data_IF_701203499790
#
_entry.id   IF_701203499790
#
_cell.length_a   1.000
_cell.length_b   1.000
_cell.length_c   1.000
_cell.angle_alpha   90.00
_cell.angle_beta   90.00
_cell.angle_gamma   90.00
#
_symmetry.space_group_name_H-M   'P 1'
#
loop_
_entity.id
_entity.type
_entity.pdbx_description
1 polymer ?
#
# COMPACT_ATOMS: atom_id res chain seq x y z
N UNK A 1 7.59 31.92 6.50
CA UNK A 1 8.54 31.21 6.50
C UNK A 1 8.19 30.46 5.00
N UNK A 2 8.69 31.19 3.93
CA UNK A 2 8.30 30.65 2.33
C UNK A 2 8.79 29.17 2.58
N UNK A 3 7.97 28.06 2.17
CA UNK A 3 8.08 26.81 1.95
C UNK A 3 8.41 26.33 -0.05
N UNK A 4 9.68 25.76 0.35
CA UNK A 4 10.05 24.84 -1.36
C UNK A 4 9.91 23.14 -1.28
N UNK A 5 9.85 22.69 -2.51
CA UNK A 5 10.05 21.55 -2.96
C UNK A 5 10.40 21.44 -4.22
N UNK A 6 11.27 20.32 -4.21
CA UNK A 6 12.27 19.59 -5.83
C UNK A 6 10.92 19.57 -6.47
N UNK A 7 9.30 19.17 -5.86
CA UNK A 7 8.64 18.58 -6.64
C UNK A 7 7.23 19.40 -6.41
N UNK A 8 5.97 19.22 -7.55
CA UNK A 8 4.79 19.55 -7.10
C UNK A 8 4.38 18.51 -6.06
N UNK A 9 3.47 19.01 -5.29
CA UNK A 9 2.98 18.68 -4.14
C UNK A 9 1.36 18.20 -3.57
N UNK A 10 0.63 19.45 -4.58
CA UNK A 10 -0.77 19.94 -4.75
C UNK A 10 -1.49 18.61 -4.39
N UNK A 11 -1.29 17.74 -4.21
CA UNK A 11 -1.86 16.33 -4.44
C UNK A 11 -1.38 15.17 -3.40
N UNK A 12 -0.38 16.03 -2.11
CA UNK A 12 0.34 15.03 -1.33
C UNK A 12 -0.39 15.31 0.02
N UNK A 13 -0.69 14.82 1.14
CA UNK A 13 -0.94 14.79 2.42
C UNK A 13 -0.11 15.26 3.14
N UNK A 14 0.01 15.51 4.51
CA UNK A 14 0.80 15.62 5.52
C UNK A 14 1.14 14.53 6.19
N UNK A 15 2.40 13.95 6.05
CA UNK A 15 2.81 12.80 6.92
C UNK A 15 2.40 12.31 8.30
N UNK A 16 1.91 11.22 8.35
CA UNK A 16 1.11 11.07 9.55
C UNK A 16 2.04 10.08 10.74
N UNK A 17 3.33 9.76 10.09
CA UNK A 17 3.97 8.59 10.51
C UNK A 17 5.32 8.96 11.00
N UNK A 18 5.68 10.62 10.71
CA UNK A 18 6.96 11.22 11.61
C UNK A 18 6.28 11.46 13.11
N UNK A 19 7.40 10.95 13.93
CA UNK A 19 7.33 10.48 15.34
C UNK A 19 8.40 10.18 16.00
N UNK A 20 8.26 10.53 17.35
CA UNK A 20 9.10 10.11 18.20
C UNK A 20 8.93 8.69 18.29
N UNK A 21 10.50 7.94 18.48
CA UNK A 21 10.62 6.99 18.52
C UNK A 21 12.36 5.98 19.49
N UNK A 22 11.70 5.20 20.16
CA UNK A 22 12.76 4.41 21.04
C UNK A 22 13.72 3.48 20.28
N UNK A 23 15.11 3.39 20.33
CA UNK A 23 15.66 2.64 19.60
C UNK A 23 15.60 1.20 20.24
N UNK A 24 15.17 -0.04 19.75
CA UNK A 24 15.39 -1.08 20.18
C UNK A 24 16.27 -1.87 20.23
N UNK A 25 16.83 -1.83 19.49
CA UNK A 25 18.16 -2.86 18.64
C UNK A 25 19.51 -2.06 17.87
N UNK A 26 20.52 -2.30 18.13
CA UNK A 26 21.38 -1.78 17.49
C UNK A 26 22.15 -2.97 16.81
N UNK A 27 22.67 -2.84 15.71
CA UNK A 27 23.94 -3.68 15.38
C UNK A 27 24.97 -2.66 14.19
N UNK A 28 26.19 -3.91 14.17
CA UNK A 28 26.87 -2.87 13.56
C UNK A 28 26.69 -3.23 11.91
N UNK A 29 26.84 -2.49 11.29
CA UNK A 29 26.46 -2.36 9.83
C UNK A 29 27.16 -3.28 8.93
N UNK A 30 27.23 -4.01 8.28
CA UNK A 30 27.57 -5.05 7.47
C UNK A 30 29.03 -4.51 6.30
N UNK A 31 29.90 -4.39 5.94
CA UNK A 31 30.73 -3.78 5.15
C UNK A 31 31.58 -2.37 5.64
N UNK A 32 31.09 -1.72 6.69
CA UNK A 32 31.18 -0.54 7.23
C UNK A 32 31.65 0.04 8.51
N UNK A 33 32.74 0.42 8.65
CA UNK A 33 33.28 0.75 10.12
C UNK A 33 32.95 2.00 10.56
N UNK A 34 32.18 2.86 9.93
CA UNK A 34 31.56 3.96 10.32
C UNK A 34 29.38 4.32 10.60
N UNK A 35 28.99 3.24 10.26
CA UNK A 35 27.88 3.12 10.52
C UNK A 35 27.77 2.11 11.39
N UNK A 36 26.17 2.35 11.95
CA UNK A 36 25.39 0.97 12.72
C UNK A 36 23.76 1.08 11.75
N UNK A 37 23.26 0.04 11.90
CA UNK A 37 21.77 0.19 11.70
C UNK A 37 21.06 0.01 13.25
N UNK A 38 20.03 0.86 12.91
CA UNK A 38 19.32 0.69 14.06
C UNK A 38 17.88 0.29 14.09
N UNK A 39 16.84 -0.32 14.92
CA UNK A 39 15.54 -0.64 14.58
C UNK A 39 14.78 -0.04 16.18
N UNK A 40 13.35 0.29 15.83
CA UNK A 40 12.79 0.69 16.64
C UNK A 40 11.48 0.12 17.24
N UNK A 41 11.11 0.23 18.68
CA UNK A 41 10.07 -0.52 18.88
C UNK A 41 8.51 0.00 18.26
N UNK A 42 8.60 1.62 18.41
CA UNK A 42 7.37 1.67 17.54
C UNK A 42 7.11 1.76 15.90
N UNK A 43 7.89 1.51 15.44
CA UNK A 43 8.21 1.08 14.04
C UNK A 43 9.02 0.08 13.62
N UNK A 44 8.44 -0.60 12.18
CA UNK A 44 9.21 -1.83 11.83
C UNK A 44 10.20 -1.65 10.57
N UNK A 45 10.86 -0.57 10.64
CA UNK A 45 12.05 0.38 9.89
C UNK A 45 13.34 0.21 10.48
N UNK A 46 13.90 -0.08 9.22
CA UNK A 46 15.53 -0.01 9.73
C UNK A 46 16.28 1.40 9.11
N UNK A 47 17.00 1.55 10.02
CA UNK A 47 17.78 2.62 9.22
C UNK A 47 19.30 2.99 9.82
N UNK A 48 19.78 3.56 9.13
CA UNK A 48 21.62 4.12 9.16
C UNK A 48 21.93 5.00 10.05
N UNK A 49 22.42 4.68 10.84
CA UNK A 49 23.64 5.87 11.86
C UNK A 49 24.60 5.95 11.68
N UNK A 50 25.27 6.73 12.25
CA UNK A 50 26.94 7.54 12.78
C UNK A 50 27.25 5.79 13.92
N UNK A 51 28.27 5.20 13.39
CA UNK A 51 29.03 4.30 14.47
C UNK A 51 29.27 4.90 15.47
N UNK A 52 28.57 4.17 16.93
CA UNK A 52 28.54 4.30 18.32
C UNK A 52 28.42 5.93 18.48
N UNK A 53 26.78 6.64 17.94
CA UNK A 53 25.97 8.05 18.14
C UNK A 53 25.25 7.71 19.10
N UNK A 54 24.59 6.73 18.90
CA UNK A 54 23.43 5.94 19.50
C UNK A 54 23.55 4.56 21.01
N UNK A 55 22.63 4.46 21.62
CA UNK A 55 22.37 3.54 22.35
C UNK A 55 21.14 3.13 22.44
N UNK A 56 20.85 1.89 22.27
CA UNK A 56 19.27 1.27 22.82
C UNK A 56 18.74 2.17 24.22
N UNK A 57 17.49 2.30 24.04
CA UNK A 57 16.64 3.21 24.72
C UNK A 57 17.01 4.61 24.24
N UNK A 58 17.63 4.90 23.58
CA UNK A 58 17.36 6.07 23.09
C UNK A 58 17.09 6.73 22.28
N UNK A 59 15.85 8.14 22.74
CA UNK A 59 14.80 8.25 21.85
C UNK A 59 15.40 9.46 20.64
N UNK A 60 14.76 8.88 19.60
CA UNK A 60 14.96 9.75 18.45
C UNK A 60 13.49 10.12 17.34
N UNK A 61 13.89 11.08 16.95
CA UNK A 61 12.74 11.28 15.64
C UNK A 61 13.06 10.73 14.73
N UNK A 62 11.97 10.23 14.10
CA UNK A 62 12.54 9.43 12.74
C UNK A 62 11.33 10.01 11.71
N UNK A 63 11.31 10.10 10.53
CA UNK A 63 10.96 10.17 9.20
C UNK A 63 11.13 8.88 7.76
N UNK A 64 10.15 8.44 7.91
CA UNK A 64 9.75 6.98 7.05
C UNK A 64 9.80 7.50 5.90
N UNK A 65 9.94 5.88 5.14
CA UNK A 65 9.91 5.70 3.78
C UNK A 65 8.68 7.05 3.07
N UNK A 66 8.79 6.94 1.76
CA UNK A 66 8.04 8.47 0.98
C UNK A 66 7.54 9.75 1.65
N UNK A 67 8.36 10.15 2.59
CA UNK A 67 8.31 11.41 3.13
C UNK A 67 8.86 12.36 2.04
N UNK A 68 7.80 13.42 1.79
CA UNK A 68 8.72 14.82 0.74
C UNK A 68 8.99 15.79 1.87
N UNK A 69 10.68 16.07 2.07
CA UNK A 69 11.10 16.64 2.65
C UNK A 69 10.94 18.61 1.79
N UNK A 70 10.63 19.81 2.67
CA UNK A 70 10.83 20.71 1.82
C UNK A 70 12.26 21.08 1.85
N UNK A 71 12.85 21.67 0.88
CA UNK A 71 14.23 21.74 -0.01
C UNK A 71 14.99 22.67 1.82
N UNK A 72 14.33 23.53 1.92
CA UNK A 72 15.40 24.33 3.51
C UNK A 72 15.46 23.28 4.51
N UNK A 73 14.58 21.95 4.65
CA UNK A 73 14.94 20.96 5.48
C UNK A 73 15.94 20.07 5.38
N UNK A 74 15.68 19.34 3.99
CA UNK A 74 16.49 18.54 3.65
C UNK A 74 18.56 19.39 3.52
N UNK A 75 18.37 20.70 2.79
CA UNK A 75 19.54 21.47 3.28
C UNK A 75 20.36 21.86 4.59
N UNK A 76 19.06 21.97 5.08
CA UNK A 76 20.12 21.76 7.04
C UNK A 76 20.26 20.92 7.59
N UNK A 77 19.11 19.93 6.87
CA UNK A 77 20.20 18.53 7.37
C UNK A 77 21.52 17.67 6.31
N UNK A 78 21.62 18.82 5.40
CA UNK A 78 22.67 18.22 4.62
C UNK A 78 22.78 16.91 3.71
N UNK A 79 21.37 16.47 3.73
CA UNK A 79 20.62 14.99 2.93
C UNK A 79 20.26 15.37 1.34
N UNK A 80 20.17 16.37 1.11
CA UNK A 80 19.11 16.96 -0.14
C UNK A 80 19.30 15.77 -1.37
N UNK A 81 21.09 15.41 -1.44
CA UNK A 81 21.91 14.43 -2.36
C UNK A 81 21.63 13.32 -2.63
N UNK A 82 20.85 12.71 -1.19
CA UNK A 82 20.27 11.71 -0.79
C UNK A 82 19.15 11.18 -1.17
N UNK A 83 18.33 12.11 -1.56
CA UNK A 83 16.57 11.95 -1.73
C UNK A 83 16.62 12.19 -2.95
N UNK A 84 15.65 11.21 -3.08
CA UNK A 84 15.15 11.55 -4.71
C UNK A 84 14.26 12.45 -5.04
N UNK A 85 14.22 13.87 -5.84
CA UNK A 85 13.51 15.20 -5.76
C UNK A 85 12.94 15.32 -4.52
N UNK A 86 13.80 15.27 -2.95
CA UNK A 86 12.97 15.72 -2.34
C UNK A 86 12.60 14.25 -1.14
N UNK A 87 12.03 13.14 -2.19
CA UNK A 87 11.62 12.14 -1.41
C UNK A 87 12.94 11.37 -0.44
N UNK A 88 12.51 11.05 0.77
CA UNK A 88 12.98 9.92 1.36
C UNK A 88 12.56 8.61 0.70
N UNK A 89 13.79 7.70 0.81
CA UNK A 89 13.73 6.87 -0.39
C UNK A 89 14.46 5.39 0.48
N UNK A 90 13.81 4.55 0.01
CA UNK A 90 14.81 3.04 0.61
C UNK A 90 15.72 2.63 0.21
N UNK A 91 16.77 2.60 0.66
CA UNK A 91 17.97 2.13 -0.51
C UNK A 91 19.22 0.93 0.81
N UNK A 92 20.48 0.41 -0.01
CA UNK A 92 21.19 -0.05 0.43
C UNK A 92 22.41 0.15 0.58
N UNK A 93 23.10 0.50 1.34
CA UNK A 93 24.40 0.64 1.94
C UNK A 93 25.33 0.16 2.38
N UNK A 94 26.31 -0.57 1.05
CA UNK A 94 27.38 -1.75 1.58
C UNK A 94 26.10 -3.12 2.42
N UNK A 95 25.16 -3.21 1.42
CA UNK A 95 24.54 -4.80 2.30
C UNK A 95 23.31 -4.38 2.87
N UNK A 96 23.72 -3.17 4.09
CA UNK A 96 22.33 -2.99 5.29
C UNK A 96 20.94 -1.91 4.26
N UNK A 97 20.32 -2.30 4.94
CA UNK A 97 18.48 -1.70 4.93
C UNK A 97 18.82 -0.26 5.14
N UNK A 98 18.79 0.97 4.56
CA UNK A 98 18.49 2.36 5.06
C UNK A 98 17.18 2.51 4.67
N UNK A 99 16.20 2.81 5.19
CA UNK A 99 14.81 2.71 5.56
C UNK A 99 13.93 3.59 6.04
N UNK A 100 14.86 5.19 5.75
CA UNK A 100 14.21 6.43 6.43
C UNK A 100 15.27 7.17 6.85
N UNK A 101 14.88 8.38 7.72
CA UNK A 101 15.92 9.14 8.19
C UNK A 101 15.63 8.92 10.53
N UNK A 102 17.01 8.97 10.78
CA UNK A 102 17.02 9.33 12.37
C UNK A 102 17.33 10.49 12.45
N UNK A 103 16.79 11.81 12.95
CA UNK A 103 17.09 13.20 12.92
C UNK A 103 16.99 13.79 14.15
N UNK A 104 17.71 15.04 14.51
CA UNK A 104 17.48 15.84 15.71
C UNK A 104 15.74 16.47 15.77
N UNK A 105 15.06 16.34 16.33
CA UNK A 105 14.01 17.13 16.46
C UNK A 105 13.86 18.30 16.72
N UNK A 106 14.72 18.49 17.20
CA UNK A 106 14.68 20.50 17.24
C UNK A 106 15.30 21.12 16.04
N UNK A 107 15.50 20.71 15.29
CA UNK A 107 15.91 20.81 13.48
C UNK A 107 14.31 20.82 12.78
N UNK A 108 13.97 19.82 12.87
CA UNK A 108 12.64 19.45 11.89
C UNK A 108 11.14 19.91 12.84
N UNK A 109 11.43 20.19 14.06
CA UNK A 109 10.13 20.53 14.83
C UNK A 109 9.41 21.79 14.01
N UNK A 110 9.37 22.91 13.44
CA UNK A 110 9.52 23.82 12.64
C UNK A 110 8.62 23.35 11.33
N UNK A 111 9.36 22.69 10.60
CA UNK A 111 8.96 21.67 9.60
C UNK A 111 7.72 20.42 9.23
N UNK A 112 7.45 20.05 10.75
CA UNK A 112 6.58 18.89 10.94
C UNK A 112 5.75 19.16 10.12
N UNK A 113 4.32 20.65 10.21
CA UNK A 113 3.26 20.31 9.26
C UNK A 113 3.66 20.56 7.81
N UNK A 114 4.85 20.21 7.28
CA UNK A 114 5.60 20.88 5.80
C UNK A 114 5.83 19.39 5.65
N UNK A 115 6.01 18.38 6.26
CA UNK A 115 6.47 17.09 5.61
C UNK A 115 5.41 16.03 5.08
N UNK A 116 5.60 16.09 3.54
CA UNK A 116 4.68 15.52 2.83
C UNK A 116 4.47 14.02 2.85
N UNK A 117 3.80 13.37 2.51
CA UNK A 117 3.39 11.94 2.08
C UNK A 117 3.07 12.12 0.68
N UNK A 118 4.59 11.46 0.29
CA UNK A 118 4.06 11.64 -1.46
C UNK A 118 2.92 10.43 -1.90
N UNK A 119 2.24 11.09 -3.37
CA UNK A 119 1.17 10.22 -3.80
C UNK A 119 1.39 10.12 -5.31
N UNK A 120 1.27 8.87 -6.30
CA UNK A 120 1.88 8.95 -7.19
C UNK A 120 0.20 9.63 -8.43
N UNK A 121 0.36 10.45 -8.99
CA UNK A 121 -1.30 10.71 -9.97
C UNK A 121 -1.81 9.94 -10.39
N UNK A 122 -2.92 9.54 -10.83
CA UNK A 122 -3.58 8.54 -11.32
C UNK A 122 -2.87 8.85 -12.94
N UNK A 123 -2.97 7.69 -13.97
CA UNK A 123 -3.04 8.20 -15.29
C UNK A 123 -4.09 8.91 -16.12
N UNK A 124 -3.43 9.13 -16.97
CA UNK A 124 -4.75 9.96 -17.93
C UNK A 124 -5.57 9.17 -18.94
N UNK A 125 -5.25 7.50 -19.12
CA UNK A 125 -6.01 7.05 -19.45
C UNK A 125 -6.66 6.13 -18.30
N UNK A 126 -6.72 6.09 -17.35
CA UNK A 126 -7.58 6.30 -16.04
C UNK A 126 -8.72 7.10 -15.85
N UNK A 127 -8.31 8.24 -16.31
CA UNK A 127 -9.54 9.14 -16.68
C UNK A 127 -11.05 8.40 -17.55
N UNK A 128 -12.56 8.89 -16.96
CA UNK A 128 -13.80 8.39 -17.47
C UNK A 128 -14.92 8.94 -16.54
N UNK A 129 -15.99 8.77 -17.37
CA UNK A 129 -17.09 9.42 -16.98
C UNK A 129 -17.58 8.89 -15.25
N UNK A 130 -18.10 9.43 -14.60
CA UNK A 130 -18.30 9.45 -12.79
C UNK A 130 -19.88 9.41 -12.85
N UNK A 131 -20.48 8.61 -11.96
CA UNK A 131 -21.82 8.43 -11.74
C UNK A 131 -22.15 9.87 -10.51
N UNK A 132 -22.96 10.41 -10.47
CA UNK A 132 -23.47 11.63 -9.27
C UNK A 132 -23.47 10.74 -8.17
N UNK A 133 -22.73 11.46 -6.77
CA UNK A 133 -22.77 10.36 -5.45
C UNK A 133 -24.37 9.84 -5.02
N UNK A 134 -25.41 10.54 -5.98
CA UNK A 134 -27.02 10.53 -5.48
C UNK A 134 -27.39 9.58 -6.46
N UNK A 135 -26.86 8.55 -7.60
CA UNK A 135 -26.86 7.85 -7.94
C UNK A 135 -26.47 6.17 -7.34
N UNK A 136 -25.48 6.53 -6.65
CA UNK A 136 -25.03 5.35 -5.95
C UNK A 136 -25.67 5.09 -4.65
N UNK A 137 -25.70 3.65 -3.71
CA UNK A 137 -26.00 3.23 -3.08
C UNK A 137 -24.78 3.21 -1.80
N UNK A 138 -25.31 3.86 -0.99
CA UNK A 138 -23.68 4.27 -0.15
C UNK A 138 -23.72 3.34 0.61
N UNK A 139 -23.74 1.78 0.66
CA UNK A 139 -23.14 0.77 0.39
C UNK A 139 -21.42 0.49 -0.30
N UNK A 140 -21.91 0.90 -1.45
CA UNK A 140 -20.89 0.86 -2.55
C UNK A 140 -20.02 1.50 -1.75
N UNK A 141 -19.29 1.27 -1.05
CA UNK A 141 -17.94 2.34 -0.76
C UNK A 141 -16.43 1.79 -1.16
N UNK A 142 -15.52 1.91 -1.20
CA UNK A 142 -14.14 2.05 -1.43
C UNK A 142 -13.66 0.99 -0.15
N UNK A 143 -12.74 0.36 -0.75
CA UNK A 143 -11.84 -0.73 -0.17
C UNK A 143 -11.21 0.27 0.74
N UNK A 144 -10.56 -0.13 1.96
CA UNK A 144 -10.08 -0.14 3.07
C UNK A 144 -8.45 0.05 2.82
N UNK A 145 -8.49 1.77 2.71
CA UNK A 145 -6.66 2.12 2.79
C UNK A 145 -6.04 1.27 4.14
N UNK A 146 -5.76 0.45 4.18
CA UNK A 146 -4.56 -0.65 4.62
C UNK A 146 -3.45 0.18 4.62
N UNK A 147 -2.77 0.18 6.18
CA UNK A 147 -1.57 0.76 6.76
C UNK A 147 -0.70 0.21 6.27
N UNK A 148 0.74 0.84 5.92
CA UNK A 148 2.21 -0.27 6.48
C UNK A 148 2.26 -0.97 7.17
N UNK A 149 2.17 -2.23 7.40
CA UNK A 149 3.06 -3.03 8.57
C UNK A 149 4.29 -2.10 9.31
N UNK A 150 4.87 -1.42 8.69
CA UNK A 150 6.26 -1.16 8.96
C UNK A 150 6.10 0.37 9.38
N UNK A 151 4.79 0.87 9.72
CA UNK A 151 4.30 2.15 9.96
C UNK A 151 3.58 1.89 11.95
N UNK A 152 2.83 0.82 11.56
CA UNK A 152 1.95 0.02 12.30
C UNK A 152 2.42 -1.35 12.89
N UNK A 153 3.92 -1.62 13.68
CA UNK A 153 4.32 -2.89 13.52
C UNK A 153 3.06 -3.61 14.40
N UNK A 154 2.40 -2.78 15.59
CA UNK A 154 1.56 -3.73 16.35
C UNK A 154 -0.34 -3.51 16.13
N UNK A 155 -0.37 -3.11 14.63
CA UNK A 155 -1.60 -4.08 13.65
C UNK A 155 -2.09 -5.53 14.68
N UNK A 156 -0.86 -6.35 14.48
CA UNK A 156 -1.63 -8.16 14.80
C UNK A 156 -0.45 -8.27 16.40
N UNK A 157 -1.28 -9.46 16.76
CA UNK A 157 -1.08 -9.82 17.58
C UNK A 157 0.07 -11.29 17.61
N UNK A 158 1.20 -11.18 18.76
CA UNK A 158 2.29 -12.52 18.46
C UNK A 158 1.14 -13.53 18.53
N UNK A 159 1.26 -14.75 17.61
CA UNK A 159 0.06 -16.04 17.66
C UNK A 159 -0.76 -16.00 16.79
N UNK A 160 -1.23 -14.57 16.38
CA UNK A 160 -2.82 -14.36 15.42
C UNK A 160 -2.38 -15.03 14.41
N UNK A 161 -3.53 -15.82 14.38
CA UNK A 161 -3.82 -16.25 13.22
C UNK A 161 -4.52 -15.33 11.95
N UNK A 162 -3.17 -15.50 10.52
CA UNK A 162 -3.79 -14.23 9.42
C UNK A 162 -3.95 -15.38 8.32
N UNK A 163 -4.48 -14.26 7.14
CA UNK A 163 -4.35 -14.94 5.68
C UNK A 163 -3.33 -14.06 5.23
N UNK A 164 -2.73 -13.85 4.04
CA UNK A 164 -1.64 -13.38 3.48
C UNK A 164 -1.85 -13.71 1.95
N UNK A 165 -1.87 -12.90 1.11
CA UNK A 165 -1.53 -12.69 -0.39
C UNK A 165 -0.67 -12.04 -1.09
N UNK A 166 -0.35 -12.22 -2.13
CA UNK A 166 1.09 -11.22 -3.41
C UNK A 166 0.07 -10.11 -3.82
N UNK A 167 0.62 -9.08 -3.18
CA UNK A 167 0.17 -7.61 -3.22
C UNK A 167 0.72 -7.54 -4.78
N UNK A 168 -0.83 -7.18 -5.47
CA UNK A 168 -0.62 -7.04 -6.85
C UNK A 168 -0.29 -5.55 -7.14
N UNK A 169 0.28 -5.23 -8.27
CA UNK A 169 1.07 -3.79 -8.55
C UNK A 169 -0.43 -3.42 -9.54
N UNK A 170 -1.11 -2.81 -9.71
CA UNK A 170 -2.18 -2.55 -10.52
C UNK A 170 -2.89 -1.06 -10.38
N UNK A 171 -4.16 -1.04 -10.07
CA UNK A 171 -4.84 -0.16 -10.21
C UNK A 171 -6.42 -0.61 -9.15
N UNK A 172 -6.55 -0.36 -8.32
CA UNK A 172 -7.84 -0.84 -6.99
C UNK A 172 -8.90 -0.82 -8.28
N UNK A 173 -10.10 -1.74 -7.72
CA UNK A 173 -11.05 -1.92 -8.74
C UNK A 173 -12.61 -2.50 -7.90
N UNK A 174 -13.74 -2.46 -8.01
CA UNK A 174 -14.61 -3.02 -7.68
C UNK A 174 -16.01 -2.84 -7.94
N UNK A 175 -16.57 -3.74 -7.88
CA UNK A 175 -17.76 -4.51 -8.09
C UNK A 175 -18.96 -4.63 -7.47
N UNK A 176 -20.34 -4.97 -7.75
CA UNK A 176 -21.14 -5.10 -6.59
C UNK A 176 -22.89 -4.66 -7.54
N UNK A 177 -23.93 -5.85 -7.11
CA UNK A 177 -25.40 -5.14 -7.43
C UNK A 177 -26.20 -5.12 -6.06
N UNK A 178 -26.45 -3.82 -5.68
CA UNK A 178 -27.19 -3.40 -4.96
C UNK A 178 -28.38 -2.35 -5.32
N UNK A 179 -29.26 -2.19 -4.53
CA UNK A 179 -30.15 -1.53 -4.15
C UNK A 179 -30.17 -0.06 -5.46
N UNK A 180 -30.77 0.62 -6.30
CA UNK A 180 -30.61 1.78 -6.49
C UNK A 180 -31.19 3.00 -5.49
N UNK A 181 -30.71 3.88 -4.96
CA UNK A 181 -31.12 5.07 -3.94
C UNK A 181 -32.01 5.47 -4.81
N UNK A 182 -32.67 5.57 -5.45
CA UNK A 182 -33.93 6.60 -6.78
C UNK A 182 -35.09 5.53 -7.05
N UNK A 183 -34.22 4.24 -7.10
CA UNK A 183 -35.44 3.31 -8.04
C UNK A 183 -35.54 1.76 -6.93
N UNK A 184 -36.98 1.38 -7.59
CA UNK A 184 -37.35 0.36 -7.02
C UNK A 184 -36.34 -0.74 -8.08
N UNK A 185 -35.08 -0.70 -8.16
CA UNK A 185 -34.34 -2.13 -9.01
C UNK A 185 -32.95 -1.99 -8.20
N UNK A 186 -32.32 -3.06 -8.75
CA UNK A 186 -31.07 -3.53 -7.94
C UNK A 186 -30.29 -2.59 -9.72
N UNK A 187 -29.60 -2.13 -9.33
CA UNK A 187 -28.21 -2.12 -10.19
C UNK A 187 -26.41 -2.64 -10.23
N UNK A 188 -25.87 -2.64 -10.97
CA UNK A 188 -24.56 -3.22 -11.27
C UNK A 188 -23.92 -1.99 -10.80
N UNK A 189 -22.52 -1.48 -9.88
CA UNK A 189 -22.16 -0.90 -9.97
C UNK A 189 -20.12 -1.07 -10.72
N UNK A 190 -19.88 -0.47 -11.19
CA UNK A 190 -18.22 -0.69 -11.52
C UNK A 190 -17.65 0.52 -10.49
N UNK A 191 -16.32 0.42 -9.98
CA UNK A 191 -15.81 1.74 -9.25
C UNK A 191 -14.33 1.56 -9.60
N UNK A 192 -13.63 2.79 -9.11
CA UNK A 192 -12.54 2.81 -8.63
C UNK A 192 -12.20 3.03 -7.46
N UNK A 193 -10.75 2.84 -7.09
CA UNK A 193 -10.76 3.33 -5.17
C UNK A 193 -11.52 4.34 -4.50
N UNK A 194 -11.72 5.71 -5.93
CA UNK A 194 -12.06 6.94 -5.41
C UNK A 194 -13.54 7.02 -6.18
N UNK A 195 -13.81 6.28 -6.71
CA UNK A 195 -15.15 7.16 -8.57
C UNK A 195 -15.68 6.15 -8.31
N UNK A 196 -16.87 5.87 -8.87
CA UNK A 196 -17.92 5.39 -9.36
C UNK A 196 -17.92 5.70 -11.24
N UNK A 197 -17.65 4.12 -11.79
CA UNK A 197 -17.69 4.52 -13.35
C UNK A 197 -18.90 4.55 -13.94
N UNK A 198 -19.79 5.15 -14.92
CA UNK A 198 -20.35 5.33 -15.63
C UNK A 198 -20.07 4.20 -16.48
N UNK A 199 -21.32 3.30 -17.21
CA UNK A 199 -21.02 1.91 -18.33
C UNK A 199 -20.57 2.71 -19.56
N UNK A 200 -19.29 2.33 -20.05
CA UNK A 200 -18.97 2.76 -21.13
C UNK A 200 -17.89 1.44 -21.60
N UNK A 201 -18.18 1.23 -22.58
CA UNK A 201 -17.40 0.18 -23.84
C UNK A 201 -15.53 0.80 -23.84
N UNK A 202 -15.21 2.06 -23.52
CA UNK A 202 -14.02 2.36 -23.68
C UNK A 202 -13.48 2.89 -22.48
N UNK A 203 -14.20 2.55 -21.07
CA UNK A 203 -13.72 2.45 -19.90
C UNK A 203 -13.02 1.37 -19.18
N UNK A 204 -11.78 1.28 -18.80
CA UNK A 204 -11.14 0.32 -18.75
C UNK A 204 -11.58 -0.63 -17.21
N UNK A 205 -12.60 -0.26 -16.31
CA UNK A 205 -13.18 -0.81 -15.26
C UNK A 205 -14.25 -1.74 -16.03
N UNK A 206 -14.96 -0.91 -16.88
CA UNK A 206 -16.00 -1.86 -17.56
C UNK A 206 -15.64 -2.64 -17.96
N UNK A 207 -14.73 -2.34 -19.28
CA UNK A 207 -14.35 -3.84 -20.01
C UNK A 207 -13.87 -5.02 -19.58
N UNK A 208 -13.07 -4.36 -18.10
CA UNK A 208 -12.45 -6.05 -17.08
C UNK A 208 -13.45 -6.39 -16.12
N UNK A 209 -14.44 -5.24 -15.89
CA UNK A 209 -15.76 -6.10 -15.17
C UNK A 209 -17.21 -6.35 -15.37
N UNK A 210 -17.13 -5.78 -16.33
CA UNK A 210 -18.73 -5.72 -16.75
C UNK A 210 -19.11 -6.86 -17.07
N UNK A 211 -18.23 -8.30 -17.57
CA UNK A 211 -18.72 -9.70 -17.45
C UNK A 211 -18.83 -10.10 -16.71
N UNK A 212 -18.82 -9.54 -15.69
CA UNK A 212 -19.91 -10.33 -14.31
C UNK A 212 -20.69 -9.93 -14.18
N UNK A 213 -21.73 -8.89 -14.74
CA UNK A 213 -22.71 -8.33 -14.44
C UNK A 213 -23.79 -9.50 -14.02
N UNK A 214 -24.18 -10.13 -15.02
CA UNK A 214 -25.41 -10.87 -14.55
C UNK A 214 -25.09 -12.23 -13.64
N UNK A 215 -23.83 -12.51 -13.20
CA UNK A 215 -23.34 -13.42 -12.03
C UNK A 215 -23.35 -12.99 -10.68
N UNK A 216 -22.88 -11.57 -10.41
CA UNK A 216 -22.64 -11.01 -8.88
C UNK A 216 -23.99 -11.22 -7.89
N UNK A 217 -23.90 -11.71 -7.10
CA UNK A 217 -25.04 -11.45 -6.10
C UNK A 217 -25.32 -10.56 -5.39
N UNK A 218 -27.07 -9.76 -5.92
CA UNK A 218 -27.24 -8.95 -5.14
C UNK A 218 -26.72 -8.95 -3.18
N UNK A 219 -26.36 -7.54 -2.93
CA UNK A 219 -26.26 -7.17 -1.77
C UNK A 219 -24.43 -7.49 -1.62
N UNK A 220 -23.96 -7.89 -2.35
CA UNK A 220 -22.24 -8.15 -2.00
C UNK A 220 -21.14 -7.63 -3.05
N UNK A 221 -20.28 -6.99 -2.72
CA UNK A 221 -19.54 -6.29 -3.43
C UNK A 221 -18.08 -6.64 -3.16
N UNK A 222 -17.71 -7.31 -4.47
CA UNK A 222 -15.94 -7.68 -4.75
C UNK A 222 -15.22 -6.60 -4.79
N UNK A 223 -14.13 -6.56 -4.31
CA UNK A 223 -12.64 -5.29 -4.32
C UNK A 223 -11.81 -6.50 -4.91
N UNK A 224 -11.27 -6.06 -6.03
CA UNK A 224 -10.28 -6.50 -6.65
C UNK A 224 -9.12 -5.47 -7.15
N UNK A 225 -7.60 -5.91 -7.91
CA UNK A 225 -7.02 -5.44 -8.38
C UNK A 225 -6.58 -5.28 -9.79
N UNK A 226 -6.96 -4.29 -10.55
CA UNK A 226 -6.51 -4.59 -11.99
C UNK A 226 -5.11 -4.79 -12.52
N UNK A 227 -4.55 -5.25 -13.91
CA UNK A 227 -3.23 -5.35 -13.56
C UNK A 227 -2.57 -6.00 -14.85
N UNK A 228 -1.68 -5.86 -15.48
CA UNK A 228 -1.05 -6.45 -16.48
C UNK A 228 -0.47 -5.00 -17.84
N UNK A 229 -0.32 -5.13 -18.42
CA UNK A 229 0.31 -4.12 -19.70
C UNK A 229 -1.01 -2.86 -19.85
N UNK A 230 0.00 -1.72 -19.82
CA UNK A 230 -0.88 -0.29 -19.67
C UNK A 230 -0.97 0.33 -18.20
N UNK A 231 -1.31 -0.61 -17.46
CA UNK A 231 -1.76 -0.66 -16.21
C UNK A 231 -0.88 0.47 -15.12
N UNK A 232 0.26 -0.46 -14.14
CA UNK A 232 1.82 -0.14 -13.96
C UNK A 232 2.67 -0.52 -14.46
N UNK A 233 3.63 -0.55 -13.77
CA UNK A 233 5.11 -1.27 -14.19
C UNK A 233 4.99 -2.10 -14.06
N UNK A 234 4.60 -3.34 -12.91
CA UNK A 234 4.72 -4.37 -12.84
C UNK A 234 3.02 -5.11 -13.86
N UNK A 235 3.71 -5.48 -14.78
CA UNK A 235 2.98 -6.11 -15.77
C UNK A 235 2.58 -7.88 -15.79
N UNK A 236 3.14 -8.20 -14.87
CA UNK A 236 2.88 -10.07 -14.56
C UNK A 236 2.73 -11.29 -15.93
N UNK A 237 3.65 -10.56 -16.73
CA UNK A 237 3.70 -11.45 -18.27
C UNK A 237 2.27 -11.16 -19.13
N UNK A 238 0.97 -10.14 -18.44
CA UNK A 238 0.03 -10.05 -18.99
C UNK A 238 -0.63 -9.21 -19.94
N UNK A 239 -0.49 -9.60 -21.37
CA UNK A 239 -0.54 -8.70 -22.86
C UNK A 239 -1.35 -7.64 -22.65
N UNK A 240 -2.72 -8.07 -22.00
CA UNK A 240 -3.65 -7.50 -21.64
C UNK A 240 -4.63 -7.06 -20.18
N UNK A 241 -4.81 -5.98 -19.76
CA UNK A 241 -5.25 -6.23 -18.64
C UNK A 241 -5.72 -6.78 -17.82
N UNK A 242 -5.65 -7.63 -16.88
CA UNK A 242 -6.62 -8.56 -15.84
C UNK A 242 -7.09 -8.01 -14.54
N UNK A 243 -7.81 -9.11 -14.00
CA UNK A 243 -7.97 -8.90 -12.83
C UNK A 243 -8.07 -9.88 -11.70
N UNK A 244 -7.56 -9.86 -10.74
CA UNK A 244 -7.91 -10.68 -9.37
C UNK A 244 -8.98 -10.23 -8.19
N UNK A 245 -9.57 -10.70 -7.40
CA UNK A 245 -10.09 -10.19 -6.60
C UNK A 245 -9.48 -10.95 -5.14
N UNK A 246 -9.76 -10.07 -4.13
CA UNK A 246 -8.72 -10.17 -2.99
C UNK A 246 -9.83 -9.71 -1.67
N UNK A 247 -11.04 -9.22 -1.82
CA UNK A 247 -11.71 -9.19 -0.65
C UNK A 247 -13.38 -9.31 -1.19
N UNK A 248 -14.16 -9.34 0.16
CA UNK A 248 -15.62 -9.06 -0.28
C UNK A 248 -15.98 -8.20 0.84
N UNK A 249 -17.33 -7.52 0.48
CA UNK A 249 -17.99 -6.82 1.62
C UNK A 249 -19.70 -7.72 1.61
N UNK A 250 -21.09 -7.32 2.44
CA UNK A 250 -21.89 -6.94 2.50
C UNK A 250 -22.51 -5.94 3.48
N UNK A 251 -23.25 -5.60 2.58
CA UNK A 251 -23.99 -3.57 3.17
C UNK A 251 -22.43 -3.01 3.60
N UNK A 252 -21.39 -2.73 3.40
CA UNK A 252 -20.28 -2.06 4.09
C UNK A 252 -19.71 -2.99 5.09
N UNK A 253 -19.92 -4.22 5.06
CA UNK A 253 -19.20 -4.61 6.20
C UNK A 253 -18.87 -5.68 5.30
N UNK A 254 -16.93 -6.03 5.60
CA UNK A 254 -16.04 -6.93 5.02
C UNK A 254 -16.42 -8.22 5.35
N UNK A 255 -16.14 -9.48 4.63
CA UNK A 255 -16.58 -10.73 4.87
C UNK A 255 -15.33 -11.15 5.12
N UNK A 256 -15.15 -12.61 6.20
CA UNK A 256 -13.96 -13.28 6.65
C UNK A 256 -13.75 -13.83 4.95
N UNK A 257 -12.25 -13.83 4.75
CA UNK A 257 -11.30 -14.41 3.99
C UNK A 257 -12.38 -15.41 3.44
N UNK A 258 -12.37 -16.65 4.17
CA UNK A 258 -13.21 -17.96 3.69
C UNK A 258 -14.13 -18.06 3.49
N UNK A 259 -15.22 -16.99 3.55
CA UNK A 259 -16.74 -16.60 2.89
C UNK A 259 -16.31 -16.22 1.41
N UNK A 260 -15.35 -15.16 1.19
CA UNK A 260 -14.97 -14.52 0.33
C UNK A 260 -14.47 -15.80 -1.09
N UNK A 261 -13.40 -16.59 -0.54
CA UNK A 261 -13.36 -17.82 -0.77
C UNK A 261 -14.54 -19.05 -1.80
N UNK A 262 -15.11 -19.02 -0.92
CA UNK A 262 -16.28 -20.10 -0.96
C UNK A 262 -17.13 -19.26 -2.57
N UNK A 263 -17.54 -17.73 -2.58
CA UNK A 263 -17.91 -17.42 -3.26
C UNK A 263 -17.25 -17.53 -4.78
N UNK A 264 -16.04 -17.43 -4.60
CA UNK A 264 -14.85 -17.16 -5.81
C UNK A 264 -14.75 -18.60 -6.38
N UNK A 265 -14.78 -19.81 -5.60
CA UNK A 265 -14.66 -21.35 -5.84
C UNK A 265 -15.24 -21.91 -5.80
N UNK A 266 -16.46 -21.98 -5.19
CA UNK A 266 -17.50 -23.44 -4.97
C UNK A 266 -18.93 -22.84 -5.73
N UNK A 267 -19.15 -21.57 -5.33
CA UNK A 267 -20.55 -20.86 -5.90
C UNK A 267 -20.64 -20.34 -7.00
N UNK A 268 -20.32 -21.31 -8.44
CA UNK A 268 -20.41 -20.95 -10.01
C UNK A 268 -20.22 -19.72 -10.08
N UNK A 269 -19.79 -18.39 -9.62
CA UNK A 269 -18.99 -17.11 -9.93
C UNK A 269 -17.70 -17.15 -10.70
N UNK A 270 -17.21 -18.33 -10.51
CA UNK A 270 -15.20 -18.50 -11.18
C UNK A 270 -14.71 -16.95 -10.75
N UNK A 271 -15.10 -16.50 -9.91
CA UNK A 271 -14.06 -15.13 -10.08
C UNK A 271 -12.72 -15.63 -9.87
N UNK A 272 -12.12 -14.85 -10.73
CA UNK A 272 -10.16 -15.14 -10.19
C UNK A 272 -9.75 -14.38 -9.31
N UNK A 273 -9.60 -14.75 -8.07
CA UNK A 273 -8.59 -13.98 -7.26
C UNK A 273 -7.33 -14.81 -6.31
N UNK A 274 -7.06 -13.55 -5.63
CA UNK A 274 -5.62 -13.93 -5.26
C UNK A 274 -5.45 -15.13 -4.52
N UNK A 275 -4.73 -15.93 -4.41
CA UNK A 275 -3.54 -16.94 -3.62
C UNK A 275 -3.52 -16.36 -1.64
N UNK A 276 -4.29 -17.63 -1.72
CA UNK A 276 -4.21 -16.84 0.15
C UNK A 276 -3.44 -18.15 0.46
N UNK A 277 -2.96 -17.76 1.38
CA UNK A 277 -1.91 -18.56 2.52
C UNK A 277 -2.29 -18.29 3.51
N UNK A 278 -2.24 -19.03 4.73
CA UNK A 278 -2.27 -19.19 6.08
C UNK A 278 -1.13 -19.11 7.28
N UNK A 279 -1.12 -18.29 7.51
CA UNK A 279 0.28 -18.23 8.92
C UNK A 279 -0.22 -17.75 10.34
N UNK A 280 1.08 -18.16 11.15
CA UNK A 280 0.98 -17.50 12.05
C UNK A 280 1.59 -16.38 12.54
N UNK A 281 1.40 -14.99 13.04
CA UNK A 281 2.28 -13.81 12.80
C UNK A 281 3.13 -14.14 13.96
N UNK A 282 4.45 -14.13 13.57
CA UNK A 282 5.54 -14.43 14.81
C UNK A 282 6.36 -12.63 14.81
N UNK A 283 6.65 -12.26 14.26
CA UNK A 283 7.31 -10.63 14.53
C UNK A 283 7.39 -9.94 12.83
N UNK A 284 8.01 -8.94 12.56
CA UNK A 284 7.83 -7.96 11.88
C UNK A 284 8.36 -8.53 10.54
N UNK A 285 10.19 -9.24 11.16
CA UNK A 285 11.01 -9.92 10.29
C UNK A 285 9.98 -11.03 9.58
N UNK A 286 9.59 -11.17 9.86
CA UNK A 286 8.78 -12.72 9.50
C UNK A 286 7.99 -12.29 7.98
N UNK A 287 7.33 -11.15 8.34
CA UNK A 287 6.74 -10.18 7.00
C UNK A 287 6.91 -9.64 5.95
N UNK A 288 9.00 -9.52 6.35
CA UNK A 288 9.36 -8.83 5.83
C UNK A 288 10.03 -10.06 4.26
N UNK A 289 10.54 -11.21 5.07
CA UNK A 289 10.76 -12.19 4.66
C UNK A 289 9.71 -12.57 3.58
N UNK A 290 8.63 -12.56 3.93
CA UNK A 290 6.96 -12.72 3.06
C UNK A 290 7.25 -12.13 1.88
N UNK A 291 7.34 -10.56 1.79
CA UNK A 291 7.10 -9.66 1.14
C UNK A 291 8.33 -9.86 0.09
N UNK A 292 9.75 -10.70 0.11
CA UNK A 292 10.70 -10.38 -1.06
C UNK A 292 10.49 -11.95 -1.31
N UNK A 293 9.87 -12.20 -1.32
CA UNK A 293 9.26 -13.87 -1.98
C UNK A 293 9.29 -13.75 -4.03
N UNK A 294 9.48 -14.72 -4.44
CA UNK A 294 9.35 -14.20 -5.80
C UNK A 294 7.90 -14.30 -6.24
N UNK A 295 7.35 -13.50 -7.33
CA UNK A 295 5.88 -13.37 -7.56
C UNK A 295 5.42 -14.49 -7.90
N UNK A 296 4.44 -14.89 -7.60
CA UNK A 296 3.29 -16.35 -7.77
C UNK A 296 2.85 -16.27 -9.17
N UNK A 297 2.78 -15.02 -9.60
CA UNK A 297 2.05 -14.84 -11.47
C UNK A 297 3.01 -14.36 -12.10
N UNK A 298 4.11 -14.23 -11.69
CA UNK A 298 4.96 -13.99 -12.77
C UNK A 298 6.58 -14.63 -12.42
N UNK A 299 7.11 -15.27 -13.39
CA UNK A 299 8.90 -15.24 -13.35
C UNK A 299 9.68 -13.88 -13.99
N UNK A 300 9.18 -12.81 -13.86
CA UNK A 300 9.72 -11.82 -14.98
C UNK A 300 10.20 -10.86 -13.55
N UNK A 301 9.61 -10.71 -12.77
CA UNK A 301 9.86 -9.68 -12.11
C UNK A 301 9.20 -9.63 -10.05
N UNK A 302 9.70 -9.10 -9.48
CA UNK A 302 9.49 -9.93 -7.66
C UNK A 302 8.11 -8.78 -7.98
N UNK A 303 7.45 -9.73 -6.69
CA UNK A 303 6.17 -9.30 -6.15
C UNK A 303 6.22 -7.84 -5.18
N UNK A 304 5.43 -7.25 -5.58
CA UNK A 304 5.39 -5.91 -4.91
C UNK A 304 5.91 -5.80 -3.14
N UNK A 305 4.92 -7.04 -2.76
CA UNK A 305 4.74 -6.68 -1.11
C UNK A 305 3.64 -7.76 -0.94
N UNK A 306 3.42 -7.53 0.45
CA UNK A 306 2.16 -8.44 0.36
C UNK A 306 0.82 -7.90 1.11
N UNK A 307 -0.23 -8.50 0.81
CA UNK A 307 -1.73 -7.96 2.38
C UNK A 307 -1.51 -9.19 3.31
N UNK A 308 -1.74 -8.99 4.17
CA UNK A 308 -2.16 -9.04 5.03
C UNK A 308 -3.40 -9.13 6.37
N UNK A 309 -4.39 -10.22 6.94
CA UNK A 309 -5.80 -9.86 7.01
C UNK A 309 -5.68 -10.68 8.13
N UNK A 310 -6.61 -10.67 9.35
CA UNK A 310 -6.62 -11.07 10.65
C UNK A 310 -7.76 -12.07 10.35
N UNK A 311 -7.26 -13.23 10.87
CA UNK A 311 -8.15 -14.83 10.22
C UNK A 311 -9.81 -13.94 10.84
N UNK A 312 -9.73 -13.44 11.96
CA UNK A 312 -10.75 -13.18 13.28
C UNK A 312 -11.99 -11.95 13.01
N UNK A 313 -10.66 -11.41 12.72
CA UNK A 313 -10.88 -9.39 12.54
C UNK A 313 -11.30 -9.27 10.84
N UNK A 314 -12.01 -8.90 10.21
CA UNK A 314 -11.50 -8.93 8.53
C UNK A 314 -11.20 -7.77 8.27
N UNK A 315 -11.73 -6.95 9.08
CA UNK A 315 -11.75 -5.45 9.12
C UNK A 315 -10.07 -4.84 9.55
N UNK A 316 -9.38 -5.39 10.02
CA UNK A 316 -7.70 -5.62 10.28
C UNK A 316 -6.72 -6.17 9.53
N UNK A 317 -6.38 -5.51 8.77
CA UNK A 317 -5.37 -5.46 7.47
C UNK A 317 -4.45 -4.20 7.53
N UNK A 318 -3.12 -5.17 7.13
CA UNK A 318 -1.82 -4.42 6.80
C UNK A 318 -1.27 -4.87 5.54
N UNK A 319 -0.51 -4.07 4.96
CA UNK A 319 0.70 -4.16 4.10
C UNK A 319 1.76 -4.26 4.20
N UNK A 320 2.86 -5.10 3.48
CA UNK A 320 4.28 -5.13 3.31
C UNK A 320 4.71 -4.92 2.19
N UNK A 321 5.38 -3.89 1.47
CA UNK A 321 6.42 -3.71 0.53
C UNK A 321 7.44 -4.07 1.08
N UNK A 322 7.52 -4.94 -0.04
CA UNK A 322 9.35 -5.95 -0.77
C UNK A 322 10.12 -4.37 -0.68
N UNK A 323 11.51 -4.92 0.35
CA UNK A 323 12.48 -3.41 0.12
C UNK A 323 13.11 -3.55 -1.25
N UNK A 324 13.02 -4.51 -1.88
CA UNK A 324 13.54 -5.02 -3.76
C UNK A 324 12.53 -4.19 -4.32
N UNK A 325 11.48 -3.88 -4.02
CA UNK A 325 10.43 -3.21 -4.83
C UNK A 325 11.20 -1.49 -4.17
N UNK A 326 10.99 -1.51 -3.25
CA UNK A 326 11.24 -0.04 -2.97
C UNK A 326 12.30 0.41 -3.63
N UNK A 327 13.28 -0.50 -3.66
CA UNK A 327 14.21 0.21 -4.40
C UNK A 327 14.10 0.17 -5.93
N UNK A 328 13.65 -0.17 -6.71
CA UNK A 328 13.29 -0.58 -8.41
C UNK A 328 13.50 1.35 -8.53
N UNK A 329 13.97 1.55 -9.78
CA UNK A 329 14.12 2.93 -10.38
C UNK A 329 12.96 3.30 -11.11
N UNK A 330 11.71 2.02 -11.73
CA UNK A 330 10.80 2.80 -12.12
C UNK A 330 9.60 2.27 -11.73
N UNK A 331 8.94 2.92 -10.24
CA UNK A 331 8.10 2.96 -9.79
C UNK A 331 6.59 3.74 -10.09
N UNK A 332 5.50 3.08 -10.58
CA UNK A 332 4.86 3.98 -10.65
C UNK A 332 3.42 3.60 -9.73
N UNK A 333 3.29 3.99 -8.47
CA UNK A 333 1.77 3.85 -7.68
C UNK A 333 0.71 4.89 -8.21
N UNK A 334 0.33 4.77 -9.58
CA UNK A 334 -1.03 5.27 -10.14
C UNK A 334 -2.31 4.55 -9.44
N UNK A 335 -2.71 5.37 -8.32
CA UNK A 335 -4.13 4.61 -7.85
C UNK A 335 -5.10 5.24 -8.21
#
# INVERSE_FOLDING_TARGET
MEIKYERQIDHCEVSSYIKDVTISKIKHAENSDNLDTVSFYEMGWNALVRRNFYKEGDKVFFIPPESVLPLELSDKLEITKYLSKGKVRVTRLRGNRSEGLVVDKSIVEPYIPYIMKWEDLPSPAMQGQCLSPREVNPYFDKFYKMPNLLNEPFTFEVGERLWFSEKLHGTSARMGTLPHPQKEEYEFYVGTHNTIRKESEEDLWWKVLGKYKNIIPNDIIFYGEIFGWGIQHLHYDRKEPDILFFHSSTKGNYRPVGEFLLDCLEYHLVLPCVNFHQIEFKDIEQTRELSELPSEYTKSHHREGIVLISKDRPNVMAKVIGTTYLMGKKKTERH
#
